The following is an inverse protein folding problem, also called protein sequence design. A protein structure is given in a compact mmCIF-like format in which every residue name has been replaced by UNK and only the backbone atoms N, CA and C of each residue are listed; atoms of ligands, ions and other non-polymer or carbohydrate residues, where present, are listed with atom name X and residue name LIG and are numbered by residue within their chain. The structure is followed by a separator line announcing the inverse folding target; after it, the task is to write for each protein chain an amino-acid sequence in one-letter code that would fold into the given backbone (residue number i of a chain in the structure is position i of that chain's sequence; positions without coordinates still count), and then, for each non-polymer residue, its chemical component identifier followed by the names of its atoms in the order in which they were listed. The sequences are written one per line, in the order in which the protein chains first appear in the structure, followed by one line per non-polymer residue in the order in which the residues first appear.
data_IF_687221126767
#
_entry.id   IF_687221126767
#
_cell.length_a   1.000
_cell.length_b   1.000
_cell.length_c   1.000
_cell.angle_alpha   90.00
_cell.angle_beta   90.00
_cell.angle_gamma   90.00
#
_symmetry.space_group_name_H-M   'P 1'
#
loop_
_entity.id
_entity.type
_entity.pdbx_description
1 polymer ?
#
# COMPACT_ATOMS: atom_id res chain seq x y z
N UNK A 1 3.80 3.06 -16.12
CA UNK A 1 4.40 3.46 -14.68
C UNK A 1 4.64 2.41 -14.19
N UNK A 2 5.79 1.38 -13.72
CA UNK A 2 6.12 0.24 -12.97
C UNK A 2 5.94 0.42 -11.89
N UNK A 3 4.85 -0.45 -11.59
CA UNK A 3 4.01 -0.60 -9.84
C UNK A 3 4.86 -0.37 -8.81
N UNK A 4 6.20 -0.89 -8.69
CA UNK A 4 7.52 -0.62 -7.94
C UNK A 4 7.58 0.83 -7.93
N UNK A 5 8.01 1.56 -8.76
CA UNK A 5 8.15 2.81 -8.76
C UNK A 5 6.98 3.78 -8.27
N UNK A 6 5.90 3.63 -8.02
CA UNK A 6 4.60 4.40 -7.59
C UNK A 6 4.84 3.91 -6.01
N UNK A 7 5.29 2.46 -5.97
CA UNK A 7 5.69 2.06 -4.49
C UNK A 7 6.46 3.04 -4.03
N UNK A 8 7.54 2.98 -4.34
CA UNK A 8 9.02 3.90 -4.07
C UNK A 8 8.33 5.29 -3.53
N UNK A 9 7.91 6.25 -4.60
CA UNK A 9 7.47 7.06 -4.60
C UNK A 9 6.82 7.55 -3.24
N UNK A 10 5.74 6.81 -3.13
CA UNK A 10 4.40 7.18 -2.05
C UNK A 10 5.71 6.39 -0.13
N UNK A 11 6.43 5.59 -0.76
CA UNK A 11 7.43 5.52 0.09
C UNK A 11 8.57 6.79 0.98
N UNK A 12 9.34 6.86 -0.20
CA UNK A 12 9.75 8.54 -0.09
C UNK A 12 8.79 9.72 0.72
N UNK A 13 7.52 9.88 0.54
CA UNK A 13 6.52 10.53 0.90
C UNK A 13 6.46 10.24 2.02
N UNK A 14 6.36 8.27 2.44
CA UNK A 14 6.08 8.32 3.90
C UNK A 14 7.17 8.34 5.03
N UNK A 15 8.23 8.54 4.55
CA UNK A 15 9.64 8.66 4.84
C UNK A 15 9.74 10.32 5.24
N UNK A 16 9.71 11.28 4.14
CA UNK A 16 9.53 13.09 4.83
C UNK A 16 8.44 13.09 5.82
N UNK A 17 7.03 12.53 5.44
CA UNK A 17 6.37 12.55 6.71
C UNK A 17 6.89 12.41 8.10
N UNK A 18 7.34 11.17 8.24
CA UNK A 18 7.95 10.29 9.87
C UNK A 18 8.85 11.68 9.96
N UNK A 19 9.60 11.99 9.13
CA UNK A 19 11.05 13.04 9.64
C UNK A 19 10.10 13.84 10.44
N UNK A 20 9.37 14.74 9.52
CA UNK A 20 8.37 15.82 9.89
C UNK A 20 7.66 15.87 11.29
N UNK A 21 7.38 14.44 11.58
CA UNK A 21 7.05 13.96 12.86
C UNK A 21 7.89 14.10 13.55
N UNK A 22 9.10 13.42 13.44
CA UNK A 22 10.15 13.17 14.02
C UNK A 22 10.75 14.87 14.64
N UNK A 23 11.14 15.58 14.04
CA UNK A 23 11.03 17.34 13.81
C UNK A 23 10.08 17.73 14.84
N UNK A 24 8.82 17.97 14.26
CA UNK A 24 7.59 18.24 15.54
C UNK A 24 7.65 18.11 16.67
N UNK A 25 7.77 16.32 17.19
CA UNK A 25 7.74 16.22 18.45
C UNK A 25 9.13 16.38 19.22
N UNK A 26 10.58 16.33 18.52
CA UNK A 26 11.51 16.73 19.05
C UNK A 26 12.35 18.66 19.29
N UNK A 27 11.36 18.74 18.60
CA UNK A 27 11.28 20.51 18.53
C UNK A 27 11.38 21.20 19.49
N UNK A 28 10.77 21.54 20.49
CA UNK A 28 10.64 21.30 21.68
C UNK A 28 12.17 21.35 22.73
N UNK A 29 12.62 20.47 22.83
CA UNK A 29 13.95 19.82 23.42
C UNK A 29 14.84 20.30 22.50
N UNK A 30 15.09 20.60 21.44
CA UNK A 30 16.26 21.29 20.46
C UNK A 30 16.08 22.71 21.22
N UNK A 31 14.93 23.67 20.97
CA UNK A 31 14.73 25.03 21.72
C UNK A 31 15.30 25.10 22.82
N UNK A 32 15.17 23.99 24.02
CA UNK A 32 15.10 23.90 25.18
C UNK A 32 16.80 24.02 25.42
N UNK A 33 17.18 22.90 24.68
CA UNK A 33 19.30 22.73 24.89
C UNK A 33 19.46 24.05 24.07
N UNK A 34 19.03 24.43 22.99
CA UNK A 34 19.84 25.86 22.41
C UNK A 34 19.45 26.98 23.37
N UNK A 35 18.60 27.02 23.78
CA UNK A 35 18.51 28.22 24.99
C UNK A 35 19.39 28.31 26.05
N UNK A 36 19.64 27.22 26.32
CA UNK A 36 20.79 26.76 27.93
C UNK A 36 22.03 26.78 26.65
N UNK A 37 22.71 26.59 26.20
CA UNK A 37 23.64 26.51 25.34
C UNK A 37 23.67 28.20 24.92
N UNK A 38 22.70 29.12 24.54
CA UNK A 38 23.21 30.18 24.49
C UNK A 38 22.94 31.43 25.61
N UNK A 39 22.75 30.90 26.78
CA UNK A 39 22.89 31.60 27.90
C UNK A 39 21.65 32.94 28.54
N UNK A 40 20.85 32.51 27.79
CA UNK A 40 19.44 32.99 27.88
C UNK A 40 18.81 32.53 28.94
N UNK A 41 18.03 33.42 30.24
CA UNK A 41 17.16 32.47 30.76
C UNK A 41 15.82 32.10 30.08
N UNK A 42 15.41 30.96 30.26
CA UNK A 42 14.54 30.50 28.87
C UNK A 42 12.89 31.32 29.81
N UNK A 43 12.81 31.95 30.67
CA UNK A 43 11.71 31.77 32.06
C UNK A 43 11.11 32.96 31.97
N UNK A 44 10.66 33.92 31.20
CA UNK A 44 9.72 35.12 31.19
C UNK A 44 8.18 34.51 30.51
N UNK A 45 8.95 33.96 29.00
CA UNK A 45 7.83 33.78 27.91
C UNK A 45 7.01 32.51 27.36
N UNK A 46 7.62 31.31 28.30
CA UNK A 46 8.00 30.08 27.63
C UNK A 46 7.83 28.98 28.75
N UNK A 47 7.42 29.73 30.19
CA UNK A 47 7.06 29.07 31.23
C UNK A 47 5.54 28.38 31.39
N UNK A 48 4.62 29.15 30.75
CA UNK A 48 3.35 28.42 30.74
C UNK A 48 2.86 27.23 29.33
N UNK A 49 4.10 27.19 28.95
CA UNK A 49 3.99 26.49 27.09
C UNK A 49 4.36 25.16 27.73
N UNK A 50 3.75 24.10 27.34
CA UNK A 50 3.24 22.29 27.49
C UNK A 50 4.21 22.42 25.86
N UNK A 51 5.90 22.37 25.72
CA UNK A 51 6.11 22.10 24.63
C UNK A 51 5.81 20.47 24.27
N UNK A 52 5.93 19.62 25.07
CA UNK A 52 5.69 18.57 24.75
C UNK A 52 4.45 18.27 24.47
N UNK A 53 3.08 18.97 24.89
CA UNK A 53 1.93 18.23 24.63
C UNK A 53 2.17 19.32 22.99
N UNK A 54 2.41 20.25 22.77
CA UNK A 54 2.49 20.50 21.62
C UNK A 54 3.30 19.83 20.36
N UNK A 55 4.27 19.73 21.06
CA UNK A 55 4.76 18.39 19.78
C UNK A 55 4.07 16.96 19.89
N UNK A 56 3.50 16.49 20.47
CA UNK A 56 2.55 15.46 20.24
C UNK A 56 1.17 16.25 19.21
N UNK A 57 0.75 16.91 19.79
CA UNK A 57 -0.55 17.74 18.99
C UNK A 57 -0.03 18.06 17.19
N UNK A 58 0.82 18.49 17.04
CA UNK A 58 1.28 18.99 15.79
C UNK A 58 1.74 17.42 15.37
N UNK A 59 2.50 16.79 16.48
CA UNK A 59 3.53 15.38 15.70
C UNK A 59 2.61 14.12 15.18
N UNK A 60 2.23 13.82 16.09
CA UNK A 60 0.51 12.99 15.71
C UNK A 60 0.30 12.90 14.01
N UNK A 61 -0.36 13.90 14.13
CA UNK A 61 -0.29 14.18 12.42
C UNK A 61 -0.07 13.49 11.61
N UNK A 62 1.36 13.87 11.57
CA UNK A 62 2.85 13.68 10.49
C UNK A 62 2.53 12.52 10.64
N UNK A 63 2.77 11.62 11.73
CA UNK A 63 3.37 10.03 12.34
C UNK A 63 1.84 8.97 11.83
N UNK A 64 0.80 9.83 11.52
CA UNK A 64 -0.23 9.16 11.23
C UNK A 64 -0.42 9.00 9.96
N UNK A 65 -0.24 10.05 9.33
CA UNK A 65 0.46 10.27 7.87
C UNK A 65 1.10 9.46 7.16
N UNK A 66 2.27 9.48 7.59
CA UNK A 66 3.57 8.60 7.33
C UNK A 66 3.23 6.97 7.64
N UNK A 67 2.13 6.53 8.53
CA UNK A 67 1.95 5.54 8.74
C UNK A 67 1.12 5.02 7.29
N UNK A 68 0.11 5.83 7.40
CA UNK A 68 -1.11 5.60 5.98
C UNK A 68 -0.12 5.55 4.85
N UNK A 69 0.90 6.19 4.50
CA UNK A 69 1.59 6.39 3.04
C UNK A 69 2.48 5.16 3.29
N UNK A 70 2.85 4.40 4.24
CA UNK A 70 3.82 3.22 4.53
C UNK A 70 2.89 2.60 3.74
N UNK A 71 1.67 2.18 4.51
CA UNK A 71 0.44 1.03 4.30
C UNK A 71 -0.24 0.74 2.80
N UNK A 72 -0.55 2.19 2.38
CA UNK A 72 -0.22 2.11 0.83
C UNK A 72 0.47 1.90 0.08
N UNK A 73 1.84 2.11 -0.11
CA UNK A 73 2.92 1.61 -0.51
C UNK A 73 3.11 0.58 -0.56
N UNK A 74 3.24 0.11 0.43
CA UNK A 74 3.21 -1.92 0.76
C UNK A 74 1.86 -2.37 -0.19
N UNK A 75 0.67 -2.10 -0.08
CA UNK A 75 -0.58 -2.62 -0.79
C UNK A 75 -0.41 -2.41 -1.87
N UNK A 76 0.33 -0.81 -2.79
CA UNK A 76 0.39 -0.75 -4.24
C UNK A 76 1.74 -2.07 -4.82
N UNK A 77 2.37 -2.37 -3.98
CA UNK A 77 3.67 -3.02 -4.02
C UNK A 77 3.37 -4.46 -4.08
N UNK A 78 2.40 -5.11 -3.02
CA UNK A 78 1.96 -6.42 -2.95
C UNK A 78 0.36 -6.76 -3.90
N UNK A 79 0.12 -5.26 -4.67
CA UNK A 79 -1.21 -5.59 -5.77
C UNK A 79 -2.41 -5.79 -4.60
N UNK A 80 -2.77 -5.60 -3.22
CA UNK A 80 -3.68 -5.95 -2.32
C UNK A 80 -4.58 -4.90 -2.77
N UNK A 81 -5.85 -5.00 -2.40
CA UNK A 81 -6.83 -4.14 -2.43
C UNK A 81 -6.61 -3.49 -1.32
N UNK A 82 -7.18 -1.83 -1.58
CA UNK A 82 -7.23 -0.99 -0.24
C UNK A 82 -6.25 0.01 -0.18
N UNK A 83 -5.15 -0.34 -1.61
CA UNK A 83 -3.97 1.08 -1.52
C UNK A 83 -4.41 2.55 -1.57
N UNK A 84 -5.74 3.02 -2.16
CA UNK A 84 -6.14 3.82 -2.16
C UNK A 84 -6.78 4.59 -1.32
N UNK A 85 -7.56 3.75 -0.34
CA UNK A 85 -8.18 3.93 1.25
C UNK A 85 -7.13 4.65 1.83
N UNK A 86 -5.80 3.69 2.28
CA UNK A 86 -4.44 4.10 2.93
C UNK A 86 -3.85 5.26 2.35
N UNK A 87 -4.15 5.63 1.05
CA UNK A 87 -3.61 6.66 0.36
C UNK A 87 -4.58 8.05 0.90
N UNK A 88 -5.66 7.56 0.59
CA UNK A 88 -6.41 8.48 1.08
C UNK A 88 -6.30 9.23 2.46
N UNK A 89 -6.62 8.07 3.76
CA UNK A 89 -6.63 8.46 4.60
C UNK A 89 -5.09 8.98 4.98
N UNK A 90 -4.01 8.64 4.56
CA UNK A 90 -2.63 9.68 4.71
C UNK A 90 -2.76 10.78 4.31
N UNK A 91 -3.03 11.43 2.69
CA UNK A 91 -3.70 12.94 2.76
C UNK A 91 -5.11 13.52 3.74
N UNK A 92 -5.69 13.22 4.30
CA UNK A 92 -6.32 13.32 5.17
C UNK A 92 -5.43 13.69 6.50
N UNK A 93 -5.44 12.90 7.07
CA UNK A 93 -4.24 13.08 8.11
C UNK A 93 -2.75 13.80 7.61
N UNK A 94 -2.47 14.11 6.77
CA UNK A 94 -1.27 14.91 6.46
C UNK A 94 -2.01 16.57 6.00
N UNK A 95 -3.59 16.44 6.30
CA UNK A 95 -4.08 17.70 5.73
C UNK A 95 -3.69 18.79 6.61
N UNK A 96 -3.94 18.84 7.76
CA UNK A 96 -2.74 19.82 9.23
C UNK A 96 -1.77 20.36 8.99
N UNK A 97 -0.60 19.76 8.23
CA UNK A 97 0.38 19.98 7.84
C UNK A 97 0.62 21.49 7.40
N UNK A 98 -0.64 21.63 5.87
CA UNK A 98 -0.69 22.84 5.33
C UNK A 98 -0.92 24.01 6.35
N UNK A 99 -1.55 23.95 7.44
CA UNK A 99 -1.89 25.16 8.18
C UNK A 99 -0.72 25.57 9.02
N UNK A 100 0.51 25.01 8.66
CA UNK A 100 1.68 25.57 9.41
C UNK A 100 2.39 26.72 8.40
N UNK A 101 1.62 26.98 7.53
CA UNK A 101 1.87 28.02 5.75
C UNK A 101 0.70 28.62 5.93
N UNK A 102 1.05 29.68 6.37
CA UNK A 102 -0.27 30.95 6.25
C UNK A 102 0.06 31.78 4.61
N UNK A 103 -1.03 31.29 4.14
CA UNK A 103 -1.26 31.60 2.93
C UNK A 103 -2.11 33.16 2.25
N UNK A 104 -0.67 33.94 2.01
CA UNK A 104 -1.23 35.49 1.90
C UNK A 104 -2.15 35.55 0.70
N UNK A 105 -3.26 36.38 0.78
CA UNK A 105 -3.73 36.76 -0.91
C UNK A 105 -2.74 37.19 -1.57
N UNK A 106 -2.97 36.38 -2.75
CA UNK A 106 -1.65 36.80 -3.72
C UNK A 106 -0.49 36.04 -3.73
N UNK A 107 -0.16 34.70 -2.96
CA UNK A 107 0.59 34.44 -2.64
C UNK A 107 1.07 33.36 -4.16
N UNK A 108 0.02 33.37 -4.95
CA UNK A 108 0.69 32.29 -6.13
C UNK A 108 1.48 33.27 -7.34
N UNK A 109 1.42 35.09 -7.45
CA UNK A 109 2.30 35.74 -7.95
C UNK A 109 3.68 36.04 -7.69
N UNK A 110 3.52 35.65 -5.93
CA UNK A 110 4.80 35.88 -5.49
C UNK A 110 5.28 34.77 -4.25
N UNK A 111 5.53 33.27 -4.48
CA UNK A 111 5.30 33.05 -3.94
C UNK A 111 6.20 32.69 -2.33
N UNK A 112 6.22 32.68 -1.34
CA UNK A 112 6.82 32.08 -0.39
C UNK A 112 7.67 30.98 -0.51
N UNK A 113 8.98 30.62 -0.10
CA UNK A 113 9.51 29.71 0.18
C UNK A 113 8.51 28.24 0.58
N UNK A 114 8.03 28.88 1.79
CA UNK A 114 6.84 27.54 2.10
C UNK A 114 5.79 27.37 1.51
N UNK A 115 5.19 28.71 1.06
CA UNK A 115 4.15 28.24 -0.02
C UNK A 115 3.97 27.34 -1.54
N UNK A 116 5.74 27.59 -1.44
CA UNK A 116 5.57 27.06 -2.69
C UNK A 116 6.40 25.66 -2.39
N UNK A 117 6.50 25.04 -1.10
CA UNK A 117 7.19 24.15 -0.90
C UNK A 117 5.84 22.94 -0.86
N UNK A 118 5.04 24.20 0.02
CA UNK A 118 3.57 23.42 0.38
C UNK A 118 2.35 22.63 -1.10
N UNK A 119 2.43 23.92 -1.75
CA UNK A 119 1.67 23.62 -3.19
C UNK A 119 2.49 22.76 -3.96
N UNK A 120 4.20 22.70 -4.06
CA UNK A 120 4.55 21.17 -4.91
C UNK A 120 4.52 20.03 -4.27
N UNK A 121 4.39 19.75 -3.12
CA UNK A 121 3.43 18.86 -1.96
C UNK A 121 2.43 18.51 -2.60
N UNK A 122 1.68 19.31 -2.49
CA UNK A 122 -0.02 19.26 -3.35
C UNK A 122 0.03 18.61 -4.16
N UNK A 123 0.59 18.87 -5.90
CA UNK A 123 0.85 18.41 -7.03
C UNK A 123 1.86 17.20 -6.59
N UNK A 124 2.54 16.97 -5.98
CA UNK A 124 3.17 14.93 -5.55
C UNK A 124 1.80 14.85 -5.93
N UNK A 125 1.23 14.68 -4.25
CA UNK A 125 0.13 14.26 -3.83
C UNK A 125 -0.94 14.20 -4.59
N UNK A 126 -1.34 14.76 -6.08
CA UNK A 126 -2.38 14.82 -6.64
C UNK A 126 -2.15 13.81 -7.34
N UNK A 127 -0.74 14.09 -8.11
CA UNK A 127 -0.12 13.20 -9.75
C UNK A 127 0.26 11.85 -8.85
N UNK A 128 0.47 11.45 -7.50
CA UNK A 128 0.91 10.20 -6.89
C UNK A 128 -0.83 9.47 -6.67
N UNK A 129 -1.76 10.42 -6.45
CA UNK A 129 -3.42 9.90 -6.39
C UNK A 129 -3.96 9.20 -7.68
N UNK A 130 -3.49 9.51 -8.70
CA UNK A 130 -4.12 9.95 -10.14
C UNK A 130 -3.05 7.96 -10.69
N UNK A 131 -1.95 8.21 -10.28
CA UNK A 131 -1.03 7.17 -10.68
C UNK A 131 -1.62 5.68 -10.00
N UNK A 132 -1.94 5.94 -8.46
CA UNK A 132 -2.38 4.42 -7.90
C UNK A 132 -3.45 4.67 -8.29
N UNK A 133 -4.89 5.49 -8.65
CA UNK A 133 -6.03 5.37 -8.95
C UNK A 133 -6.06 4.48 -10.62
N UNK A 134 -4.97 5.36 -11.45
CA UNK A 134 -4.76 4.32 -13.12
C UNK A 134 -4.20 2.92 -12.63
N UNK A 135 -3.32 2.73 -11.71
CA UNK A 135 -2.94 1.44 -11.49
C UNK A 135 -3.66 0.30 -11.11
N UNK A 136 -4.99 0.85 -10.27
CA UNK A 136 -6.46 -0.05 -10.05
C UNK A 136 -7.59 -0.18 -11.52
N UNK A 137 -7.36 0.99 -12.29
CA UNK A 137 -8.19 1.13 -13.28
C UNK A 137 -7.68 -0.35 -14.21
N UNK A 138 -6.37 -0.26 -14.46
CA UNK A 138 -5.36 -1.33 -15.00
C UNK A 138 -5.79 -2.57 -14.77
N UNK A 139 -7.04 -2.88 -15.51
CA UNK A 139 -6.97 -4.56 -15.38
C UNK A 139 -6.53 -5.30 -16.24
N UNK A 140 -4.91 -5.62 -15.65
CA UNK A 140 -4.34 -6.51 -16.44
C UNK A 140 -4.71 -8.10 -17.01
N UNK A 141 -4.41 -8.34 -17.85
CA UNK A 141 -5.08 -9.42 -18.67
C UNK A 141 -4.18 -10.20 -18.37
N UNK A 142 -4.37 -11.61 -18.06
CA UNK A 142 -3.29 -12.43 -17.26
C UNK A 142 -2.18 -12.75 -18.25
N UNK A 143 -1.63 -12.35 -17.36
CA UNK A 143 -0.20 -12.98 -18.20
C UNK A 143 0.13 -14.62 -18.41
N UNK A 144 -0.05 -14.39 -20.07
CA UNK A 144 0.40 -16.15 -20.07
C UNK A 144 1.48 -16.55 -19.26
N UNK A 145 1.08 -18.03 -18.50
CA UNK A 145 2.54 -18.39 -17.40
C UNK A 145 3.16 -19.40 -18.95
N UNK A 146 4.25 -18.68 -18.68
CA UNK A 146 5.06 -19.33 -19.32
C UNK A 146 5.08 -20.99 -19.16
N UNK A 147 4.47 -22.07 -20.21
CA UNK A 147 4.89 -23.48 -20.06
C UNK A 147 6.07 -23.17 -20.00
N UNK A 148 6.60 -24.25 -18.60
CA UNK A 148 7.51 -24.83 -18.74
C UNK A 148 8.36 -25.33 -19.96
N UNK A 149 9.44 -25.09 -20.53
CA UNK A 149 9.86 -25.17 -21.83
C UNK A 149 11.00 -26.88 -21.11
N UNK A 150 9.87 -27.94 -21.67
CA UNK A 150 10.28 -29.81 -20.95
C UNK A 150 11.44 -30.00 -22.17
N UNK A 151 12.53 -29.37 -21.63
CA UNK A 151 13.54 -29.76 -22.37
C UNK A 151 13.99 -31.49 -22.36
N UNK A 152 14.14 -32.12 -23.51
CA UNK A 152 13.93 -33.32 -23.58
C UNK A 152 15.04 -33.94 -23.06
N UNK A 153 14.65 -35.12 -22.22
CA UNK A 153 15.12 -36.30 -22.00
C UNK A 153 14.45 -37.90 -21.11
N UNK A 154 13.74 -38.24 -22.28
CA UNK A 154 13.56 -39.84 -22.04
C UNK A 154 12.51 -40.67 -22.99
N UNK A 155 12.76 -40.61 -23.85
CA UNK A 155 12.44 -42.23 -24.75
C UNK A 155 11.02 -43.21 -24.09
N UNK A 156 10.31 -43.31 -24.51
CA UNK A 156 9.47 -44.33 -25.05
C UNK A 156 7.99 -44.15 -25.89
N UNK A 157 7.91 -44.50 -27.04
CA UNK A 157 6.71 -44.69 -27.34
C UNK A 157 5.67 -45.07 -27.01
N UNK A 158 4.43 -44.64 -27.95
CA UNK A 158 3.08 -44.79 -28.46
C UNK A 158 1.89 -44.40 -28.81
N UNK A 159 1.52 -44.10 -29.82
CA UNK A 159 0.07 -44.02 -30.12
C UNK A 159 -0.88 -42.80 -29.61
N UNK A 160 -1.01 -42.00 -31.67
CA UNK A 160 -2.24 -41.57 -31.67
C UNK A 160 -3.43 -40.88 -30.90
N UNK A 161 -3.57 -39.82 -30.91
CA UNK A 161 -5.08 -39.11 -31.11
C UNK A 161 -4.66 -37.66 -31.59
N UNK A 162 -4.65 -37.03 -32.95
CA UNK A 162 -5.49 -35.66 -32.95
C UNK A 162 -6.71 -34.99 -32.45
N UNK A 163 -7.11 -34.39 -31.81
CA UNK A 163 -7.73 -33.49 -31.38
C UNK A 163 -8.07 -32.06 -31.71
N UNK A 164 -8.84 -31.16 -32.78
CA UNK A 164 -8.42 -29.86 -32.94
C UNK A 164 -9.12 -29.22 -32.19
N UNK A 165 -8.38 -27.79 -31.79
CA UNK A 165 -8.22 -26.71 -30.67
C UNK A 165 -9.76 -26.77 -30.10
N UNK A 166 -10.53 -26.57 -28.76
CA UNK A 166 -11.49 -26.47 -28.33
C UNK A 166 -11.04 -24.94 -27.85
N UNK A 167 -12.15 -23.97 -28.32
CA UNK A 167 -11.90 -22.70 -27.79
C UNK A 167 -12.46 -22.60 -26.38
N UNK A 168 -11.96 -22.19 -25.34
CA UNK A 168 -12.28 -22.30 -23.75
C UNK A 168 -13.21 -21.31 -23.98
N UNK A 169 -14.89 -21.54 -24.11
CA UNK A 169 -16.14 -21.17 -23.29
C UNK A 169 -15.81 -20.66 -21.82
N UNK A 170 -16.00 -19.16 -21.56
CA UNK A 170 -16.30 -19.07 -19.89
C UNK A 170 -17.29 -19.72 -19.13
N UNK A 171 -16.98 -20.59 -18.08
CA UNK A 171 -17.96 -20.90 -17.22
C UNK A 171 -18.42 -19.73 -16.37
N UNK A 172 -20.00 -19.65 -16.05
CA UNK A 172 -20.16 -19.03 -14.70
C UNK A 172 -20.10 -19.80 -13.58
N UNK A 173 -19.71 -18.49 -12.64
CA UNK A 173 -20.22 -19.10 -11.29
C UNK A 173 -21.15 -20.14 -10.69
N UNK A 174 -20.68 -21.72 -10.62
CA UNK A 174 -21.79 -22.51 -9.82
C UNK A 174 -21.75 -23.65 -9.99
N UNK A 175 -21.22 -24.45 -10.92
CA UNK A 175 -20.84 -25.33 -11.75
C UNK A 175 -19.77 -26.11 -11.07
N UNK A 176 -19.83 -27.06 -9.90
CA UNK A 176 -18.56 -27.61 -9.82
C UNK A 176 -18.31 -28.44 -10.61
N UNK A 177 -17.11 -29.08 -11.47
CA UNK A 177 -16.75 -29.62 -12.24
C UNK A 177 -17.17 -30.99 -11.96
N UNK A 178 -17.86 -31.78 -13.03
CA UNK A 178 -18.61 -32.89 -13.18
C UNK A 178 -17.41 -33.99 -12.46
N UNK A 179 -16.24 -33.42 -12.92
CA UNK A 179 -14.90 -34.19 -12.71
C UNK A 179 -15.26 -34.35 -10.84
N UNK A 180 -15.46 -33.72 -10.08
CA UNK A 180 -15.09 -33.20 -8.52
C UNK A 180 -15.89 -33.92 -7.94
N UNK A 181 -17.43 -34.12 -8.67
CA UNK A 181 -18.31 -34.83 -8.30
C UNK A 181 -18.24 -36.33 -8.28
N UNK A 182 -17.82 -37.14 -9.73
CA UNK A 182 -17.48 -38.02 -9.94
C UNK A 182 -16.08 -38.93 -8.95
N UNK A 183 -15.10 -37.78 -8.48
CA UNK A 183 -14.53 -38.25 -7.50
C UNK A 183 -14.77 -38.00 -6.36
N UNK A 184 -15.58 -37.37 -5.59
CA UNK A 184 -16.69 -37.97 -4.47
C UNK A 184 -17.37 -39.27 -4.61
N UNK A 185 -17.89 -39.18 -5.27
CA UNK A 185 -18.78 -40.47 -5.57
C UNK A 185 -18.09 -42.04 -5.81
N UNK A 186 -16.51 -41.84 -6.26
CA UNK A 186 -15.41 -42.46 -6.46
C UNK A 186 -15.48 -42.84 -4.89
N UNK A 187 -14.80 -41.62 -4.11
CA UNK A 187 -14.51 -42.21 -2.94
C UNK A 187 -15.75 -42.69 -1.91
N UNK A 188 -16.61 -41.94 -2.25
CA UNK A 188 -17.91 -42.75 -0.82
C UNK A 188 -18.07 -44.09 -1.56
N UNK A 189 -18.13 -44.42 -2.49
CA UNK A 189 -18.02 -46.30 -2.90
C UNK A 189 -16.74 -46.83 -2.59
N UNK A 190 -15.60 -46.22 -2.16
CA UNK A 190 -14.14 -47.06 -1.88
C UNK A 190 -14.66 -46.78 0.23
N UNK A 191 -14.92 -45.94 0.69
CA UNK A 191 -14.96 -46.01 1.95
C UNK A 191 -16.14 -46.41 2.63
N UNK A 192 -17.35 -46.70 1.58
CA UNK A 192 -18.41 -47.76 1.95
C UNK A 192 -18.21 -49.67 1.69
N UNK A 193 -17.44 -49.92 0.79
CA UNK A 193 -16.53 -50.88 1.11
C UNK A 193 -15.41 -51.37 2.24
N UNK A 194 -14.68 -49.93 2.39
CA UNK A 194 -13.81 -50.11 3.56
C UNK A 194 -14.41 -50.31 4.69
N UNK A 195 -15.65 -49.71 4.88
CA UNK A 195 -16.00 -49.67 6.65
C UNK A 195 -17.30 -51.67 6.23
N UNK A 196 -17.68 -51.97 5.12
CA UNK A 196 -18.50 -53.30 4.76
C UNK A 196 -16.93 -54.69 5.20
N UNK A 197 -16.10 -54.50 5.46
CA UNK A 197 -14.75 -54.66 5.78
C UNK A 197 -14.38 -54.91 7.24
N UNK A 198 -14.90 -53.71 7.61
CA UNK A 198 -14.94 -53.68 8.98
C UNK A 198 -15.19 -53.80 9.58
N UNK A 199 -16.37 -54.69 9.37
CA UNK A 199 -17.83 -55.20 10.11
C UNK A 199 -18.13 -56.49 10.20
N UNK A 200 -17.39 -56.68 9.60
CA UNK A 200 -17.38 -58.31 10.06
C UNK A 200 -16.83 -58.84 10.78
N UNK A 201 -17.09 -59.45 11.86
CA UNK A 201 -16.03 -60.10 12.96
C UNK A 201 -15.14 -60.88 12.55
#
# INVERSE_FOLDING_TARGET
MSRKLVAILISLLAVGFAFAAMAAIRWPSIIMALSLLAGGEPSATLDGINWREIGIIYGAPYFLAALCFYAASVMVARRRKGAVAWYLLGCAAGFPAVFIVDFEPGWWRDPSAGEGAVAGLAVIAILLAAAVWDLRLRRRKPQPTPLPDADATADRADTKQAVAPRRAYRYPRGAFPNATARNRAAFAREGRKMNAHRRMP
#
